data_IF_635972748554
#
_entry.id   IF_635972748554
#
_cell.length_a   1.000
_cell.length_b   1.000
_cell.length_c   1.000
_cell.angle_alpha   90.00
_cell.angle_beta   90.00
_cell.angle_gamma   90.00
#
_symmetry.space_group_name_H-M   'P 1'
#
loop_
_entity.id
_entity.type
_entity.pdbx_description
1 polymer ?
#
# COMPACT_ATOMS: atom_id res chain seq x y z
N UNK A 1 14.89 -3.06 11.65
CA UNK A 1 14.10 -3.03 10.17
C UNK A 1 14.53 -4.29 9.56
N UNK A 2 13.22 -4.12 8.50
CA UNK A 2 13.81 -6.14 7.32
C UNK A 2 14.95 -5.55 6.74
N UNK A 3 15.70 -6.59 6.72
CA UNK A 3 16.78 -6.72 5.90
C UNK A 3 16.72 -6.23 4.10
N UNK A 4 15.70 -6.11 3.62
CA UNK A 4 15.28 -5.77 2.20
C UNK A 4 15.51 -4.22 2.32
N UNK A 5 15.00 -3.50 2.96
CA UNK A 5 14.46 -2.15 3.04
C UNK A 5 16.06 -0.94 2.66
N UNK A 6 16.98 -1.51 2.65
CA UNK A 6 18.18 -1.14 2.53
C UNK A 6 18.21 -1.39 0.79
N UNK A 7 18.26 -2.94 0.36
CA UNK A 7 18.02 -2.81 -1.15
C UNK A 7 17.11 -2.33 -2.02
N UNK A 8 16.08 -2.52 -1.36
CA UNK A 8 14.86 -1.48 -1.76
C UNK A 8 14.84 -0.11 -1.82
N UNK A 9 15.72 0.48 -1.13
CA UNK A 9 16.09 1.98 -1.17
C UNK A 9 16.82 2.32 -2.61
N UNK A 10 18.06 1.30 -2.66
CA UNK A 10 19.09 1.36 -3.41
C UNK A 10 18.36 1.27 -4.52
N UNK A 11 16.96 0.60 -4.79
CA UNK A 11 16.68 0.19 -6.16
C UNK A 11 17.57 -1.44 -6.92
N UNK A 12 18.55 -1.83 -5.40
CA UNK A 12 19.10 -2.82 -6.30
C UNK A 12 17.89 -4.02 -6.38
N UNK A 13 17.42 -4.26 -7.32
CA UNK A 13 16.56 -5.64 -7.90
C UNK A 13 17.52 -7.15 -7.61
N UNK A 14 18.53 -7.08 -8.01
CA UNK A 14 19.32 -8.53 -7.92
C UNK A 14 19.77 -9.02 -6.57
N UNK A 15 19.84 -7.91 -5.43
CA UNK A 15 19.72 -7.96 -4.53
C UNK A 15 18.77 -8.48 -3.20
N UNK A 16 17.19 -8.10 -4.03
CA UNK A 16 16.12 -8.74 -3.48
C UNK A 16 15.79 -10.19 -4.37
N UNK A 17 15.89 -10.37 -5.38
CA UNK A 17 15.89 -11.75 -6.45
C UNK A 17 16.92 -11.38 -7.21
N UNK A 18 17.86 -12.79 -7.39
CA UNK A 18 18.71 -12.60 -8.73
C UNK A 18 18.27 -12.69 -9.64
N UNK A 19 16.91 -13.49 -10.17
CA UNK A 19 16.19 -13.71 -11.09
C UNK A 19 15.03 -12.38 -11.90
N UNK A 20 15.19 -11.57 -10.86
CA UNK A 20 13.80 -10.18 -11.32
C UNK A 20 14.40 -9.33 -12.62
N UNK A 21 15.94 -9.00 -12.67
CA UNK A 21 16.33 -8.09 -13.84
C UNK A 21 16.14 -8.23 -14.88
N UNK A 22 15.97 -10.20 -15.49
CA UNK A 22 15.52 -10.37 -16.75
C UNK A 22 14.07 -10.06 -16.70
N UNK A 23 13.07 -10.01 -15.64
CA UNK A 23 11.73 -10.18 -15.53
C UNK A 23 11.36 -8.50 -15.75
N UNK A 24 12.18 -7.45 -15.24
CA UNK A 24 11.74 -6.13 -15.69
C UNK A 24 12.37 -5.69 -16.78
N UNK A 25 13.04 -6.26 -17.41
CA UNK A 25 13.42 -6.25 -18.83
C UNK A 25 12.26 -7.24 -19.57
N UNK A 26 11.87 -8.21 -19.55
CA UNK A 26 10.66 -7.96 -20.25
C UNK A 26 9.48 -7.70 -20.00
N UNK A 27 9.37 -6.74 -18.26
CA UNK A 27 7.77 -6.37 -18.55
C UNK A 27 7.55 -5.39 -19.41
N UNK A 28 8.43 -4.07 -18.92
CA UNK A 28 8.96 -3.15 -19.44
C UNK A 28 9.52 -2.59 -20.49
N UNK A 29 9.98 -3.52 -21.29
CA UNK A 29 9.98 -3.74 -22.93
C UNK A 29 9.06 -3.55 -23.68
N UNK A 30 8.08 -3.36 -23.44
CA UNK A 30 6.07 -3.36 -23.67
C UNK A 30 5.37 -2.26 -22.95
N UNK A 31 6.22 -1.14 -23.14
CA UNK A 31 6.18 0.34 -22.43
C UNK A 31 5.00 0.81 -21.70
N UNK A 32 5.03 -0.86 -20.66
CA UNK A 32 4.20 -0.58 -19.16
C UNK A 32 5.12 0.50 -18.12
N UNK A 33 6.04 0.93 -18.67
CA UNK A 33 6.95 1.88 -18.28
C UNK A 33 6.20 3.52 -18.54
N UNK A 34 5.53 3.64 -19.40
CA UNK A 34 5.04 4.82 -19.79
C UNK A 34 3.33 5.28 -19.31
N UNK A 35 2.97 3.82 -18.97
CA UNK A 35 1.26 4.18 -19.04
C UNK A 35 1.28 4.92 -18.07
N UNK A 36 0.20 6.03 -17.69
CA UNK A 36 -0.14 6.53 -16.67
C UNK A 36 -0.94 5.87 -15.70
N UNK A 37 -0.63 5.80 -14.55
CA UNK A 37 -1.58 4.97 -13.67
C UNK A 37 -1.43 5.70 -11.76
N UNK A 38 -3.03 6.24 -11.90
CA UNK A 38 -3.35 6.58 -10.48
C UNK A 38 -2.19 7.86 -9.80
N UNK A 39 -1.96 7.74 -9.16
CA UNK A 39 -0.47 8.44 -8.44
C UNK A 39 0.73 8.14 -9.22
N UNK A 40 1.42 7.33 -10.09
CA UNK A 40 2.55 7.71 -11.44
C UNK A 40 2.07 7.13 -12.32
N UNK A 41 3.39 6.42 -12.65
CA UNK A 41 3.37 5.30 -13.82
C UNK A 41 2.96 4.10 -13.10
N UNK A 42 2.75 3.35 -14.58
CA UNK A 42 2.35 2.04 -13.95
C UNK A 42 3.43 0.90 -13.50
N UNK A 43 4.71 1.42 -14.05
CA UNK A 43 6.02 0.97 -13.39
C UNK A 43 6.12 1.20 -12.13
N UNK A 44 5.58 2.05 -11.69
CA UNK A 44 5.87 2.36 -10.28
C UNK A 44 4.94 1.85 -9.16
N UNK A 45 3.82 1.65 -9.38
CA UNK A 45 3.15 0.52 -8.86
C UNK A 45 3.09 -0.81 -8.98
N UNK A 46 3.42 -1.31 -10.09
CA UNK A 46 4.19 -2.86 -10.02
C UNK A 46 5.51 -2.90 -8.76
N UNK A 47 6.10 -2.13 -9.35
CA UNK A 47 7.41 -2.21 -8.42
C UNK A 47 6.91 -1.87 -7.07
N UNK A 48 6.00 -0.88 -6.56
CA UNK A 48 5.39 -0.87 -5.55
C UNK A 48 4.58 -1.72 -4.52
N UNK A 49 3.85 -2.38 -5.65
CA UNK A 49 3.44 -3.45 -5.21
C UNK A 49 4.25 -5.05 -5.11
N UNK A 50 5.43 -5.09 -5.18
CA UNK A 50 6.12 -6.43 -5.54
C UNK A 50 7.22 -5.92 -4.46
N UNK A 51 7.40 -4.80 -3.86
CA UNK A 51 8.20 -4.27 -2.68
C UNK A 51 7.32 -4.16 -1.60
N UNK A 52 6.35 -4.42 -1.37
CA UNK A 52 5.29 -4.54 -0.39
C UNK A 52 5.22 -6.05 -0.20
N UNK A 53 5.18 -7.06 -1.20
CA UNK A 53 4.90 -8.26 -0.71
C UNK A 53 6.13 -9.19 -0.76
N UNK A 54 7.95 -8.50 -1.08
CA UNK A 54 9.15 -8.51 -0.58
C UNK A 54 9.01 -7.94 0.69
N UNK A 55 8.81 -7.12 1.47
CA UNK A 55 8.95 -6.58 2.56
C UNK A 55 7.73 -7.57 3.80
N UNK A 56 6.76 -8.55 3.17
CA UNK A 56 5.79 -9.20 3.79
C UNK A 56 6.53 -10.61 4.08
N UNK A 57 7.59 -10.85 3.11
CA UNK A 57 8.58 -12.23 3.14
C UNK A 57 7.43 -13.18 2.44
N UNK A 58 6.70 -12.47 1.33
CA UNK A 58 5.74 -13.85 0.71
C UNK A 58 6.74 -14.49 -0.22
N UNK A 59 6.08 -15.73 -0.21
CA UNK A 59 6.61 -16.82 -1.81
C UNK A 59 6.69 -15.79 -2.93
N UNK A 60 7.86 -16.27 -3.47
CA UNK A 60 8.57 -15.64 -4.71
C UNK A 60 7.02 -15.72 -5.73
N UNK A 61 6.70 -17.05 -5.84
CA UNK A 61 5.37 -16.80 -6.83
C UNK A 61 4.49 -15.99 -6.46
N UNK A 62 4.00 -15.60 -5.59
CA UNK A 62 3.31 -14.36 -4.79
C UNK A 62 3.69 -13.10 -5.22
N UNK A 63 4.76 -13.17 -4.79
CA UNK A 63 5.37 -11.80 -5.50
C UNK A 63 5.54 -11.40 -7.18
N UNK A 64 5.50 -12.40 -8.22
CA UNK A 64 5.66 -12.78 -8.93
C UNK A 64 4.01 -12.01 -9.15
N UNK A 65 3.21 -12.81 -8.74
CA UNK A 65 1.79 -12.19 -8.92
C UNK A 65 1.59 -10.63 -8.90
N UNK A 66 2.12 -10.28 -7.70
CA UNK A 66 2.04 -8.78 -7.44
C UNK A 66 2.67 -8.09 -8.79
N UNK A 67 3.98 -8.00 -9.73
CA UNK A 67 4.38 -7.89 -10.52
C UNK A 67 3.88 -7.97 -11.63
N UNK A 68 3.23 -8.77 -11.88
CA UNK A 68 2.60 -9.16 -13.53
C UNK A 68 1.32 -9.46 -13.12
N UNK A 69 0.57 -9.34 -11.98
CA UNK A 69 -1.00 -8.95 -11.48
C UNK A 69 -2.31 -8.30 -12.77
N UNK A 70 -1.56 -7.82 -13.68
CA UNK A 70 -2.49 -6.50 -14.68
C UNK A 70 -1.90 -7.54 -15.80
N UNK A 71 -0.93 -7.91 -16.37
CA UNK A 71 -0.34 -8.23 -18.03
C UNK A 71 -1.27 -8.84 -18.84
N UNK A 72 -2.28 -9.38 -18.67
CA UNK A 72 -3.32 -10.12 -19.68
C UNK A 72 -4.46 -8.85 -19.35
N UNK A 73 -4.68 -7.76 -19.28
CA UNK A 73 -5.75 -6.81 -19.01
C UNK A 73 -6.53 -7.17 -18.10
N UNK A 74 -7.28 -6.52 -17.05
CA UNK A 74 -7.73 -6.85 -16.15
C UNK A 74 -9.46 -5.70 -15.79
N UNK A 75 -10.10 -5.79 -14.74
CA UNK A 75 -11.35 -4.91 -14.59
C UNK A 75 -11.18 -3.46 -14.57
N UNK A 76 -10.08 -2.79 -14.19
CA UNK A 76 -9.87 -1.66 -14.04
C UNK A 76 -9.27 -0.76 -14.88
N UNK A 77 -8.46 -1.92 -15.77
CA UNK A 77 -7.11 -1.24 -17.38
C UNK A 77 -7.07 -2.22 -17.89
N UNK A 78 -7.54 -1.58 -18.81
CA UNK A 78 -7.12 -2.25 -20.30
C UNK A 78 -5.41 -1.83 -21.20
N UNK A 79 -4.86 -2.66 -20.67
CA UNK A 79 -3.12 -2.99 -20.74
C UNK A 79 -3.28 -4.28 -20.96
N UNK A 80 -3.58 -4.54 -22.46
CA UNK A 80 -3.18 -6.00 -22.69
C UNK A 80 -1.51 -6.19 -23.35
N UNK A 81 -0.44 -6.43 -22.31
CA UNK A 81 0.89 -6.37 -22.11
C UNK A 81 1.15 -7.63 -23.02
N UNK A 82 0.56 -8.48 -22.99
CA UNK A 82 0.82 -10.04 -23.19
C UNK A 82 -0.71 -10.67 -23.75
N UNK A 83 -0.74 -10.90 -25.46
CA UNK A 83 -1.72 -11.54 -25.56
C UNK A 83 -1.19 -13.27 -25.67
N UNK A 84 0.16 -14.04 -25.38
CA UNK A 84 -0.03 -15.55 -25.45
C UNK A 84 0.45 -15.84 -23.83
N UNK A 85 -0.01 -16.50 -23.59
CA UNK A 85 0.41 -16.88 -21.76
C UNK A 85 1.77 -17.93 -22.09
N UNK A 86 2.18 -18.66 -23.17
CA UNK A 86 3.33 -19.48 -22.97
C UNK A 86 4.80 -18.60 -23.21
N UNK A 87 5.05 -17.52 -23.22
CA UNK A 87 6.40 -16.66 -22.86
C UNK A 87 6.29 -16.41 -21.28
N UNK A 88 5.12 -15.85 -20.82
CA UNK A 88 5.01 -15.44 -19.59
C UNK A 88 5.24 -17.16 -18.43
N UNK A 89 4.99 -18.00 -18.53
CA UNK A 89 4.76 -19.09 -18.28
C UNK A 89 6.37 -19.90 -18.33
N UNK A 90 6.83 -19.70 -19.37
CA UNK A 90 8.25 -20.13 -19.71
C UNK A 90 9.21 -19.51 -18.68
N UNK A 91 8.99 -17.66 -18.53
CA UNK A 91 9.78 -16.72 -17.89
C UNK A 91 9.44 -16.78 -16.34
N UNK A 92 8.15 -17.27 -15.93
CA UNK A 92 7.89 -17.09 -14.54
C UNK A 92 8.05 -18.58 -13.95
N UNK A 93 7.68 -19.40 -14.36
CA UNK A 93 7.01 -20.94 -14.24
C UNK A 93 5.49 -20.94 -14.13
N UNK A 94 5.20 -22.18 -13.88
CA UNK A 94 3.99 -22.53 -14.27
C UNK A 94 2.89 -21.96 -12.96
N UNK A 95 3.46 -22.13 -11.65
CA UNK A 95 2.48 -21.66 -11.33
C UNK A 95 2.44 -20.01 -10.28
N UNK A 96 3.44 -19.23 -11.08
CA UNK A 96 3.23 -17.82 -10.90
C UNK A 96 2.49 -17.38 -12.14
N UNK A 97 2.70 -18.16 -13.19
CA UNK A 97 2.08 -17.56 -14.21
C UNK A 97 0.07 -18.21 -14.11
N UNK A 98 -0.10 -18.88 -13.37
CA UNK A 98 -1.33 -19.54 -13.48
C UNK A 98 -1.79 -18.85 -12.26
N UNK A 99 -1.09 -18.10 -11.23
CA UNK A 99 -2.17 -17.18 -10.28
C UNK A 99 -1.77 -15.82 -10.89
N UNK A 100 -0.96 -14.95 -11.51
CA UNK A 100 -1.51 -13.71 -12.48
C UNK A 100 -2.19 -14.00 -13.76
N UNK A 101 -2.82 -15.04 -14.14
CA UNK A 101 -3.69 -15.41 -15.31
C UNK A 101 -5.18 -15.35 -14.63
N UNK A 102 -5.12 -16.45 -13.38
CA UNK A 102 -6.30 -16.07 -12.28
C UNK A 102 -6.55 -14.62 -11.79
N UNK A 103 -6.23 -13.88 -11.55
CA UNK A 103 -5.86 -12.80 -10.77
C UNK A 103 -6.35 -11.84 -11.63
N UNK A 104 -5.64 -11.44 -13.28
CA UNK A 104 -5.81 -11.34 -14.22
C UNK A 104 -7.51 -11.25 -14.74
N UNK A 105 -8.10 -12.40 -14.88
CA UNK A 105 -9.58 -12.54 -15.59
C UNK A 105 -10.29 -12.97 -14.60
N UNK A 106 -10.19 -12.86 -13.05
CA UNK A 106 -11.51 -12.80 -12.08
C UNK A 106 -11.98 -11.50 -12.40
N UNK A 107 -13.12 -11.42 -11.79
CA UNK A 107 -14.07 -10.29 -11.47
C UNK A 107 -13.57 -9.86 -10.08
N UNK A 108 -12.55 -8.91 -10.05
CA UNK A 108 -11.94 -8.45 -8.64
C UNK A 108 -13.01 -8.07 -7.51
N UNK A 109 -13.63 -6.77 -8.14
CA UNK A 109 -14.73 -6.36 -7.08
C UNK A 109 -15.77 -7.80 -6.08
N UNK A 110 -16.11 -8.59 -7.09
CA UNK A 110 -17.06 -9.35 -6.53
C UNK A 110 -16.38 -10.20 -5.81
N UNK A 111 -14.98 -11.05 -5.91
CA UNK A 111 -13.91 -11.37 -4.89
C UNK A 111 -13.59 -10.36 -3.95
N UNK A 112 -13.88 -9.06 -3.52
CA UNK A 112 -13.65 -8.59 -2.58
C UNK A 112 -14.87 -8.32 -1.86
N UNK A 113 -15.96 -8.08 -2.57
CA UNK A 113 -17.46 -7.81 -2.13
C UNK A 113 -17.52 -9.62 -1.52
N UNK A 114 -17.77 -10.29 -1.90
CA UNK A 114 -17.56 -11.91 -1.36
C UNK A 114 -17.00 -12.27 0.00
N UNK A 115 -15.89 -12.01 -0.28
CA UNK A 115 -15.06 -12.11 0.97
C UNK A 115 -14.86 -11.08 2.33
N UNK A 116 -15.74 -10.04 1.76
CA UNK A 116 -16.30 -9.15 3.04
C UNK A 116 -17.08 -9.83 3.75
N UNK A 117 -18.30 -10.41 2.94
CA UNK A 117 -19.47 -10.73 2.93
C UNK A 117 -19.28 -12.14 3.81
N UNK A 118 -18.32 -12.17 3.58
CA UNK A 118 -18.12 -14.23 4.24
C UNK A 118 -17.42 -14.38 5.28
N UNK A 119 -16.25 -12.64 5.77
CA UNK A 119 -15.41 -12.72 6.76
C UNK A 119 -14.51 -13.52 7.04
N UNK A 120 -14.16 -15.15 6.65
CA UNK A 120 -13.32 -15.87 6.94
C UNK A 120 -12.85 -16.61 5.57
N UNK A 121 -11.71 -17.36 5.15
CA UNK A 121 -11.50 -18.02 4.04
C UNK A 121 -12.54 -18.86 3.92
N UNK A 122 -13.30 -19.55 3.09
CA UNK A 122 -14.28 -20.30 3.09
C UNK A 122 -13.69 -21.79 2.56
N UNK A 123 -13.79 -22.41 3.39
CA UNK A 123 -13.57 -23.97 3.72
C UNK A 123 -13.71 -24.89 2.07
N UNK A 124 -14.77 -24.48 0.67
CA UNK A 124 -14.53 -25.27 -0.12
C UNK A 124 -13.78 -24.46 -1.12
N UNK A 125 -13.67 -23.10 -0.96
CA UNK A 125 -13.19 -22.30 -1.61
C UNK A 125 -14.03 -21.31 -2.45
N UNK A 126 -14.08 -20.20 -3.32
CA UNK A 126 -14.67 -19.37 -4.14
C UNK A 126 -15.10 -19.61 -5.09
N UNK A 127 -16.77 -19.63 -5.82
CA UNK A 127 -17.28 -19.23 -7.10
C UNK A 127 -17.16 -17.76 -7.03
N UNK A 128 -16.52 -17.72 -8.56
CA UNK A 128 -17.12 -16.23 -9.21
C UNK A 128 -17.75 -16.35 -10.14
N UNK A 129 -18.61 -15.68 -10.36
CA UNK A 129 -19.36 -15.96 -11.74
C UNK A 129 -18.79 -14.59 -12.54
N UNK A 130 -18.53 -14.74 -14.22
CA UNK A 130 -18.56 -14.10 -15.25
C UNK A 130 -19.35 -14.06 -16.30
N UNK A 131 -19.81 -12.48 -16.65
CA UNK A 131 -20.50 -12.53 -17.86
C UNK A 131 -19.91 -13.04 -19.29
N UNK A 132 -20.63 -13.71 -19.75
CA UNK A 132 -20.63 -14.47 -20.51
C UNK A 132 -19.42 -15.39 -20.68
N UNK A 133 -18.75 -15.68 -19.47
CA UNK A 133 -17.82 -16.72 -19.45
C UNK A 133 -17.81 -18.13 -18.68
N UNK A 134 -17.30 -18.60 -18.26
CA UNK A 134 -17.65 -19.94 -17.24
C UNK A 134 -17.46 -18.98 -16.09
N UNK A 135 -17.89 -19.75 -14.84
CA UNK A 135 -17.77 -19.61 -13.70
C UNK A 135 -15.53 -19.75 -13.33
N UNK A 136 -15.43 -19.13 -12.64
CA UNK A 136 -14.05 -19.52 -11.57
C UNK A 136 -14.54 -19.88 -10.67
N UNK A 137 -13.64 -21.07 -9.75
CA UNK A 137 -13.84 -21.68 -9.05
C UNK A 137 -11.48 -21.53 -7.77
N UNK A 138 -12.24 -20.49 -7.40
CA UNK A 138 -10.95 -20.68 -6.25
C UNK A 138 -10.43 -21.02 -5.09
N UNK A 139 -9.42 -22.20 -4.76
CA UNK A 139 -9.22 -22.78 -3.90
C UNK A 139 -9.24 -21.67 -3.20
N UNK A 140 -9.20 -22.70 -1.37
CA UNK A 140 -9.64 -21.75 -0.20
C UNK A 140 -7.98 -21.29 -0.23
N UNK A 141 -6.65 -21.58 -0.69
CA UNK A 141 -5.43 -21.15 -0.85
C UNK A 141 -5.31 -20.16 -1.23
N UNK A 142 -6.03 -20.40 -2.84
CA UNK A 142 -5.90 -18.82 -4.06
C UNK A 142 -7.16 -17.66 -3.32
N UNK A 143 -7.76 -17.73 -2.47
CA UNK A 143 -8.65 -16.75 -2.32
C UNK A 143 -7.47 -16.19 -0.86
N UNK A 144 -6.85 -16.67 -0.41
CA UNK A 144 -5.92 -16.38 1.02
C UNK A 144 -4.71 -15.16 -0.38
N UNK A 145 -4.34 -16.22 -1.25
CA UNK A 145 -3.09 -15.29 -2.07
C UNK A 145 -3.71 -13.95 -2.66
N UNK A 146 -4.81 -14.06 -3.20
CA UNK A 146 -5.89 -13.73 -3.69
C UNK A 146 -5.98 -11.98 -3.03
N UNK A 147 -6.32 -12.29 -1.70
CA UNK A 147 -6.43 -11.37 -0.52
C UNK A 147 -5.44 -10.73 0.00
N UNK A 148 -4.31 -11.47 -0.43
CA UNK A 148 -2.82 -10.54 -0.03
C UNK A 148 -2.85 -9.56 -0.94
N UNK A 149 -2.86 -9.97 -2.34
CA UNK A 149 -2.45 -9.62 -3.59
C UNK A 149 -3.57 -7.90 -3.53
N UNK A 150 -5.29 -8.29 -3.01
CA UNK A 150 -5.85 -7.32 -3.24
C UNK A 150 -5.35 -6.01 -1.96
N UNK A 151 -5.39 -6.79 -0.68
CA UNK A 151 -4.63 -5.73 0.43
C UNK A 151 -3.15 -4.87 -0.48
N UNK A 152 -2.58 -5.69 -0.64
CA UNK A 152 -1.07 -4.68 -0.96
C UNK A 152 -1.35 -3.89 -2.51
N UNK A 153 -2.27 -4.36 -3.48
CA UNK A 153 -2.71 -3.48 -4.39
C UNK A 153 -3.60 -2.07 -4.31
N UNK A 154 -4.64 -2.45 -3.11
CA UNK A 154 -5.42 -1.50 -2.85
C UNK A 154 -4.47 -0.26 -2.32
N UNK A 155 -4.14 -1.01 -1.14
CA UNK A 155 -3.20 -0.25 0.07
C UNK A 155 -1.74 0.34 -0.99
N UNK A 156 -1.29 0.31 -1.47
CA UNK A 156 0.02 0.97 -2.45
C UNK A 156 -0.91 2.10 -3.47
N UNK A 157 -1.90 2.15 -4.49
CA UNK A 157 -1.94 2.81 -5.37
C UNK A 157 -3.57 3.90 -4.53
N UNK A 158 -4.49 3.61 -3.84
CA UNK A 158 -5.62 3.98 -2.98
C UNK A 158 -5.44 5.63 -2.47
N UNK A 159 -6.03 6.59 -2.95
CA UNK A 159 -5.81 7.65 -1.93
C UNK A 159 -7.45 8.41 -2.53
N UNK A 160 -7.57 9.31 -1.94
CA UNK A 160 -8.80 10.31 -2.07
C UNK A 160 -9.41 10.67 -3.52
N UNK A 161 -8.84 10.71 -4.43
CA UNK A 161 -9.51 10.51 -5.66
C UNK A 161 -10.21 9.14 -6.30
N UNK A 162 -9.85 8.23 -5.55
CA UNK A 162 -10.31 6.82 -5.83
C UNK A 162 -11.80 6.40 -4.78
N UNK A 163 -11.45 7.00 -3.88
CA UNK A 163 -12.58 7.34 -2.80
C UNK A 163 -14.03 7.74 -3.48
N UNK A 164 -13.30 9.39 -4.28
CA UNK A 164 -14.43 10.00 -5.03
C UNK A 164 -14.94 9.28 -6.24
N UNK A 165 -14.17 8.83 -6.57
CA UNK A 165 -14.89 7.59 -7.97
C UNK A 165 -15.47 6.61 -7.51
N UNK A 166 -14.95 5.69 -6.96
CA UNK A 166 -15.63 4.23 -6.26
C UNK A 166 -16.32 4.49 -4.56
N UNK A 167 -17.31 5.52 -4.75
CA UNK A 167 -17.83 5.60 -3.28
C UNK A 167 -18.73 4.52 -2.89
N UNK A 168 -18.71 3.55 -2.20
CA UNK A 168 -18.92 2.28 -1.25
C UNK A 168 -18.29 1.12 -1.68
N UNK A 169 -16.87 1.46 -2.33
CA UNK A 169 -16.39 0.24 -2.86
C UNK A 169 -16.00 -0.63 -1.64
N UNK A 170 -15.45 -2.19 -1.64
CA UNK A 170 -16.47 -2.52 -3.53
C UNK A 170 -18.04 -2.91 -3.14
N UNK A 171 -18.94 -2.64 -2.22
CA UNK A 171 -20.35 -2.37 -2.29
C UNK A 171 -20.74 -2.19 -3.48
N UNK A 172 -22.12 -2.36 -4.18
CA UNK A 172 -22.72 -1.77 -5.48
C UNK A 172 -22.92 -0.27 -5.35
N UNK A 173 -22.31 0.42 -6.48
CA UNK A 173 -22.44 1.69 -6.22
C UNK A 173 -23.03 2.05 -7.56
N UNK A 174 -23.96 2.78 -7.88
CA UNK A 174 -24.22 3.14 -9.24
C UNK A 174 -23.15 4.09 -10.19
N UNK A 175 -23.01 3.54 -11.38
CA UNK A 175 -22.12 4.48 -12.33
C UNK A 175 -22.39 5.99 -12.50
N UNK A 176 -21.69 6.88 -12.23
CA UNK A 176 -21.85 8.41 -12.33
C UNK A 176 -21.43 8.64 -13.43
N UNK A 177 -21.94 9.88 -14.19
CA UNK A 177 -21.90 10.37 -15.63
C UNK A 177 -20.74 11.47 -14.77
N UNK A 178 -19.49 11.33 -15.72
CA UNK A 178 -18.24 12.53 -15.59
C UNK A 178 -18.91 13.68 -15.40
N UNK A 179 -19.93 13.86 -16.60
CA UNK A 179 -20.55 15.56 -17.22
C UNK A 179 -21.08 16.20 -15.49
N UNK A 180 -21.70 15.15 -14.83
CA UNK A 180 -22.71 15.78 -13.49
C UNK A 180 -21.68 15.65 -12.28
N UNK A 181 -20.17 14.62 -12.30
CA UNK A 181 -19.48 15.14 -11.04
C UNK A 181 -18.06 14.58 -11.67
N UNK A 182 -18.14 16.23 -12.61
CA UNK A 182 -16.41 16.49 -12.92
C UNK A 182 -15.56 17.18 -12.40
N UNK A 183 -15.80 17.36 -10.78
CA UNK A 183 -15.16 17.85 -9.88
C UNK A 183 -13.95 16.04 -9.42
N UNK A 184 -14.79 15.74 -9.01
CA UNK A 184 -14.47 14.05 -8.82
C UNK A 184 -13.62 13.44 -9.65
N UNK A 185 -13.86 13.46 -11.28
CA UNK A 185 -12.97 12.83 -12.19
C UNK A 185 -11.87 13.84 -12.42
N UNK A 186 -11.42 15.61 -11.83
CA UNK A 186 -10.16 16.16 -12.13
C UNK A 186 -9.09 15.36 -11.39
N UNK A 187 -8.13 14.86 -12.14
CA UNK A 187 -6.29 14.09 -11.51
C UNK A 187 -5.74 15.25 -11.77
N UNK A 188 -5.10 15.49 -10.43
CA UNK A 188 -4.79 14.49 -9.27
C UNK A 188 -5.90 14.65 -8.25
N UNK A 189 -6.42 15.13 -7.91
CA UNK A 189 -7.09 15.35 -7.25
C UNK A 189 -6.84 16.27 -6.10
N UNK A 190 -6.88 16.03 -4.63
CA UNK A 190 -6.46 16.46 -3.91
C UNK A 190 -4.88 15.67 -3.36
N UNK A 191 -5.19 14.43 -3.75
CA UNK A 191 -3.99 13.26 -3.23
C UNK A 191 -4.32 13.21 -1.50
N UNK A 192 -4.93 13.49 -1.44
CA UNK A 192 -5.51 12.94 0.24
C UNK A 192 -5.55 11.54 0.93
N UNK A 193 -4.38 11.29 1.91
CA UNK A 193 -4.53 9.61 2.14
C UNK A 193 -6.18 9.11 1.80
N UNK A 194 -6.35 7.65 1.83
CA UNK A 194 -7.86 7.98 1.55
C UNK A 194 -8.51 7.69 2.91
N UNK A 195 -9.70 7.49 3.25
CA UNK A 195 -10.53 7.52 4.20
C UNK A 195 -11.68 6.49 4.22
N UNK A 196 -11.58 5.44 3.52
CA UNK A 196 -12.26 4.71 3.36
C UNK A 196 -11.48 3.36 3.17
N UNK A 197 -10.63 3.22 2.60
CA UNK A 197 -10.17 1.97 1.79
C UNK A 197 -9.39 1.13 3.07
N UNK A 198 -8.38 1.33 3.81
CA UNK A 198 -7.77 0.93 5.30
C UNK A 198 -8.50 0.10 6.25
N UNK A 199 -9.88 0.65 6.49
CA UNK A 199 -11.00 -0.20 7.37
C UNK A 199 -11.67 -1.76 6.37
N UNK A 200 -11.67 -1.07 4.75
CA UNK A 200 -12.19 -2.35 3.91
C UNK A 200 -11.00 -3.11 4.01
N UNK A 201 -9.36 -3.06 4.20
CA UNK A 201 -8.54 -4.01 4.16
C UNK A 201 -8.16 -4.66 5.02
N UNK A 202 -8.82 -3.92 6.53
CA UNK A 202 -8.35 -4.71 7.82
C UNK A 202 -9.22 -5.84 7.83
N UNK A 203 -10.51 -5.44 7.26
CA UNK A 203 -11.79 -6.79 6.97
C UNK A 203 -10.64 -7.94 6.05
N UNK A 204 -10.19 -7.72 5.38
CA UNK A 204 -9.66 -8.45 4.17
C UNK A 204 -8.55 -9.34 5.06
N UNK A 205 -8.14 -8.37 5.59
CA UNK A 205 -6.59 -8.87 6.43
C UNK A 205 -7.19 -10.28 7.54
N UNK A 206 -8.36 -10.19 8.28
CA UNK A 206 -8.64 -11.09 9.59
C UNK A 206 -8.80 -12.51 9.03
N UNK A 207 -9.55 -12.71 7.96
CA UNK A 207 -9.27 -14.02 7.80
C UNK A 207 -7.84 -14.40 7.42
N UNK A 208 -7.15 -14.25 7.07
CA UNK A 208 -5.96 -14.47 7.28
C UNK A 208 -4.51 -14.82 7.87
N UNK A 209 -5.37 -14.23 9.39
CA UNK A 209 -4.47 -14.27 10.81
C UNK A 209 -4.64 -15.70 10.99
N UNK A 210 -5.24 -16.79 10.00
CA UNK A 210 -5.59 -18.38 10.75
C UNK A 210 -5.02 -19.09 9.78
N UNK A 211 -4.21 -18.32 8.33
CA UNK A 211 -3.59 -19.45 7.10
C UNK A 211 -2.95 -20.34 7.83
N UNK A 212 -2.79 -21.77 7.41
CA UNK A 212 -2.48 -22.76 7.86
C UNK A 212 -0.60 -22.80 7.39
N UNK A 213 -0.29 -23.10 8.39
CA UNK A 213 1.27 -22.68 8.01
C UNK A 213 2.14 -23.97 7.65
N UNK A 214 1.24 -25.19 6.98
CA UNK A 214 1.50 -26.07 5.69
C UNK A 214 1.40 -24.93 4.16
N UNK A 215 0.74 -23.88 3.74
CA UNK A 215 0.43 -23.45 3.09
C UNK A 215 2.40 -22.78 2.48
N UNK A 216 3.07 -22.85 3.47
CA UNK A 216 4.21 -21.46 3.31
C UNK A 216 4.23 -20.19 3.10
N UNK A 217 2.37 -19.62 3.21
CA UNK A 217 2.58 -18.53 3.43
C UNK A 217 2.54 -17.60 4.49
N UNK A 218 3.43 -16.70 4.37
CA UNK A 218 3.34 -15.90 5.93
C UNK A 218 2.23 -14.66 6.33
N UNK A 219 2.18 -15.00 7.66
CA UNK A 219 0.62 -13.58 7.38
C UNK A 219 1.53 -12.49 7.55
N UNK A 220 0.34 -11.31 6.47
CA UNK A 220 1.03 -9.97 6.62
C UNK A 220 0.51 -9.07 7.92
N UNK A 221 2.22 -8.70 7.75
CA UNK A 221 2.15 -7.86 8.76
C UNK A 221 1.22 -6.57 9.73
N UNK A 222 0.51 -6.03 8.72
CA UNK A 222 -0.07 -5.20 8.84
C UNK A 222 -1.69 -5.64 9.78
N UNK A 223 -2.35 -4.34 10.07
CA UNK A 223 -3.37 -4.54 11.32
C UNK A 223 -2.99 -5.58 12.47
N UNK A 224 -1.83 -5.60 13.09
CA UNK A 224 -1.32 -6.34 14.18
C UNK A 224 -1.46 -7.62 13.53
N UNK A 225 -0.93 -8.12 12.34
CA UNK A 225 -0.96 -9.63 12.14
C UNK A 225 -2.07 -9.84 11.67
N UNK A 226 -2.67 -9.24 10.86
CA UNK A 226 -4.04 -9.37 10.51
C UNK A 226 -5.19 -9.53 11.62
N UNK A 227 -4.96 -9.76 12.73
CA UNK A 227 -5.57 -9.40 14.10
C UNK A 227 -7.09 -8.44 14.44
N UNK A 228 -6.80 -7.66 13.60
CA UNK A 228 -7.25 -5.83 14.06
C UNK A 228 -8.10 -5.16 13.31
N UNK A 229 -9.21 -5.11 13.46
CA UNK A 229 -10.04 -4.63 12.65
C UNK A 229 -10.04 -3.02 12.50
N UNK A 230 -10.06 -1.84 11.35
CA UNK A 230 -9.99 -0.69 11.56
C UNK A 230 -11.31 0.15 11.43
N UNK A 231 -11.99 0.87 12.43
CA UNK A 231 -13.66 1.32 12.09
C UNK A 231 -13.42 2.64 10.84
N UNK A 232 -14.85 2.30 10.14
CA UNK A 232 -14.54 3.06 8.95
C UNK A 232 -14.79 4.88 10.06
N UNK A 233 -15.50 5.01 11.05
CA UNK A 233 -15.72 6.50 11.34
C UNK A 233 -14.00 6.64 12.07
N UNK A 234 -13.04 6.04 12.23
CA UNK A 234 -11.93 5.96 12.73
C UNK A 234 -10.94 6.56 11.99
N UNK A 235 -10.84 5.33 10.51
CA UNK A 235 -10.52 6.10 9.29
C UNK A 235 -10.50 7.44 9.36
N UNK A 236 -11.69 7.53 8.91
CA UNK A 236 -12.35 9.17 8.08
C UNK A 236 -11.82 9.90 9.45
N UNK A 237 -11.88 10.03 10.72
CA UNK A 237 -11.27 11.06 11.66
C UNK A 237 -9.63 10.91 11.66
N UNK A 238 -9.22 9.93 11.42
CA UNK A 238 -7.76 10.06 11.31
C UNK A 238 -6.96 10.87 10.09
N UNK A 239 -7.69 10.27 8.71
CA UNK A 239 -8.03 11.19 7.40
C UNK A 239 -7.95 12.53 7.33
N UNK A 240 -8.72 12.83 7.91
CA UNK A 240 -9.60 14.24 8.43
C UNK A 240 -8.59 15.22 9.10
N UNK A 241 -7.96 14.86 10.34
CA UNK A 241 -7.20 15.15 11.12
C UNK A 241 -5.61 15.83 10.71
N UNK A 242 -5.30 14.77 10.31
CA UNK A 242 -4.17 14.46 9.80
C UNK A 242 -3.67 15.42 8.28
N UNK A 243 -4.68 15.71 7.16
CA UNK A 243 -5.23 16.79 6.50
C UNK A 243 -5.29 17.94 7.07
N UNK A 244 -6.11 18.14 7.92
CA UNK A 244 -6.09 19.73 8.45
C UNK A 244 -4.80 20.30 9.05
N UNK A 245 -3.95 18.94 9.59
CA UNK A 245 -2.35 19.23 10.10
C UNK A 245 -1.46 19.90 9.32
N UNK A 246 -1.52 18.57 8.03
CA UNK A 246 -0.50 18.61 6.98
C UNK A 246 -0.95 20.09 5.89
N UNK A 247 -2.23 20.37 5.78
CA UNK A 247 -2.58 21.18 4.79
C UNK A 247 -2.26 22.67 5.96
N UNK A 248 -2.12 22.68 7.16
CA UNK A 248 -2.01 23.84 7.44
C UNK A 248 -3.62 24.41 8.08
N UNK A 249 -4.56 23.61 7.98
CA UNK A 249 -5.74 24.45 8.28
C UNK A 249 -6.20 24.34 9.53
N UNK A 250 -5.42 24.35 10.11
CA UNK A 250 -5.24 24.39 12.24
C UNK A 250 -4.32 25.60 12.32
N UNK A 251 -4.76 26.12 13.41
CA UNK A 251 -4.37 27.51 14.01
C UNK A 251 -2.85 27.35 14.08
N UNK A 252 -1.87 28.30 13.76
CA UNK A 252 -0.61 28.06 13.62
C UNK A 252 0.22 28.88 14.53
N UNK A 253 -0.48 29.62 15.43
CA UNK A 253 0.66 30.61 16.14
C UNK A 253 1.17 29.41 17.03
N UNK A 254 0.96 28.47 17.82
CA UNK A 254 1.19 27.14 18.94
C UNK A 254 1.30 25.76 17.76
N UNK A 255 2.45 25.31 18.07
CA UNK A 255 2.07 23.72 17.69
C UNK A 255 0.77 22.68 18.30
N UNK A 256 0.64 23.03 19.30
CA UNK A 256 -0.40 22.87 20.36
C UNK A 256 -1.68 22.23 19.42
N UNK A 257 -2.32 22.72 18.72
CA UNK A 257 -3.22 21.88 17.77
C UNK A 257 -3.00 21.13 16.62
N UNK A 258 -1.84 21.49 16.11
CA UNK A 258 -1.08 20.22 15.37
C UNK A 258 -0.90 19.14 15.97
N UNK A 259 -0.13 19.66 16.91
CA UNK A 259 0.40 18.09 18.12
C UNK A 259 -1.24 17.26 18.26
N UNK A 260 -1.79 17.91 18.88
CA UNK A 260 -3.02 17.21 19.23
C UNK A 260 -3.89 16.39 18.29
N UNK A 261 -4.17 17.49 16.97
CA UNK A 261 -4.57 16.76 15.80
C UNK A 261 -3.78 15.50 15.35
N UNK A 262 -2.25 15.80 15.44
CA UNK A 262 -1.67 14.10 14.98
C UNK A 262 -1.83 13.40 16.05
N UNK A 263 -1.56 13.52 17.22
CA UNK A 263 -2.47 12.72 18.33
C UNK A 263 -3.44 11.73 18.12
N UNK A 264 -4.48 12.45 17.80
CA UNK A 264 -5.46 12.14 17.41
C UNK A 264 -6.05 11.28 16.21
N UNK A 265 -4.67 11.71 15.73
CA UNK A 265 -5.19 10.70 14.23
C UNK A 265 -4.49 9.65 13.97
N UNK A 266 -3.04 9.58 15.02
CA UNK A 266 -2.43 8.31 15.29
C UNK A 266 -2.94 7.32 16.07
N UNK A 267 -4.13 8.18 16.81
CA UNK A 267 -4.73 7.31 18.01
C UNK A 267 -6.14 6.57 16.96
N UNK A 268 -6.70 7.11 16.30
CA UNK A 268 -8.03 5.98 15.93
C UNK A 268 -7.36 5.63 14.74
N UNK A 269 -5.98 5.73 13.99
CA UNK A 269 -5.57 4.99 13.15
C UNK A 269 -3.92 5.07 13.16
N UNK A 270 -3.84 3.96 13.82
CA UNK A 270 -2.64 3.27 14.44
C UNK A 270 -1.18 2.50 13.32
N UNK A 271 -2.30 2.19 12.20
CA UNK A 271 -1.68 1.72 11.29
C UNK A 271 -0.99 2.63 10.32
N UNK A 272 -0.88 3.61 10.63
CA UNK A 272 -0.30 4.92 9.60
C UNK A 272 0.46 5.39 10.09
N UNK A 273 2.02 6.03 9.51
CA UNK A 273 3.03 6.25 9.76
C UNK A 273 3.52 7.59 9.96
N UNK A 274 2.83 8.14 9.15
CA UNK A 274 2.48 9.62 8.72
C UNK A 274 2.88 11.09 9.73
N UNK A 275 1.63 10.47 10.77
CA UNK A 275 1.00 11.36 11.82
C UNK A 275 2.38 10.92 12.87
N UNK A 276 2.81 10.38 12.82
CA UNK A 276 3.91 9.79 13.88
C UNK A 276 5.11 10.46 13.48
N UNK A 277 5.10 10.19 12.21
CA UNK A 277 6.69 11.28 11.77
C UNK A 277 6.68 12.65 12.12
N UNK A 278 5.22 13.11 11.89
CA UNK A 278 5.33 14.61 11.91
C UNK A 278 5.62 14.98 13.65
N UNK A 279 4.81 14.04 14.17
CA UNK A 279 5.15 13.92 15.67
C UNK A 279 6.71 14.16 16.11
N UNK A 280 7.05 13.28 15.87
CA UNK A 280 8.34 13.00 15.87
C UNK A 280 8.93 14.28 15.43
N UNK A 281 8.81 15.60 14.72
CA UNK A 281 9.33 16.45 14.19
C UNK A 281 9.00 17.30 14.95
N UNK A 282 8.03 17.67 15.85
CA UNK A 282 7.41 18.65 16.47
C UNK A 282 8.23 18.00 18.08
N UNK A 283 8.37 16.81 18.10
CA UNK A 283 9.50 16.78 19.62
C UNK A 283 10.79 16.86 19.40
N UNK A 284 11.49 16.74 17.83
CA UNK A 284 12.59 17.25 18.10
C UNK A 284 12.87 18.69 18.15
N UNK A 285 11.48 19.79 17.02
CA UNK A 285 11.78 20.86 17.46
C UNK A 285 11.56 21.43 18.57
N UNK A 286 10.75 20.54 19.96
CA UNK A 286 10.95 21.19 21.54
C UNK A 286 11.73 20.10 22.27
N UNK A 287 13.31 19.99 21.33
CA UNK A 287 13.99 19.24 22.38
C UNK A 287 13.26 17.61 22.58
N UNK A 288 12.17 17.15 22.78
CA UNK A 288 12.44 16.30 23.36
C UNK A 288 12.43 14.65 22.64
N UNK A 289 13.85 14.53 23.08
CA UNK A 289 14.51 13.70 22.13
C UNK A 289 14.28 12.21 22.36
N UNK A 290 13.07 11.95 23.43
CA UNK A 290 12.84 10.91 23.87
C UNK A 290 11.54 10.07 23.04
N UNK A 291 10.43 11.14 23.21
CA UNK A 291 9.26 11.11 22.06
C UNK A 291 9.62 11.42 20.90
N UNK A 292 10.60 11.89 19.89
CA UNK A 292 11.25 11.93 18.99
C UNK A 292 11.60 10.45 18.40
N UNK A 293 12.13 9.89 19.24
CA UNK A 293 12.62 8.97 19.40
C UNK A 293 11.87 7.51 19.20
N UNK A 294 10.94 7.40 19.82
CA UNK A 294 9.88 6.44 20.06
C UNK A 294 8.90 6.58 18.63
N UNK A 295 8.37 7.93 18.41
CA UNK A 295 7.77 8.36 17.09
C UNK A 295 8.29 8.12 16.05
N UNK A 296 9.43 8.30 15.65
CA UNK A 296 10.18 8.18 14.60
C UNK A 296 10.45 6.74 14.48
N UNK A 297 11.03 6.02 15.41
CA UNK A 297 11.07 4.43 15.28
C UNK A 297 9.75 3.60 14.87
N UNK A 298 8.53 4.05 15.82
CA UNK A 298 7.07 3.37 15.15
C UNK A 298 6.68 3.98 14.02
N UNK A 299 6.85 4.89 13.29
CA UNK A 299 6.96 5.53 12.21
C UNK A 299 7.92 4.58 10.72
N UNK A 300 9.35 4.55 11.45
CA UNK A 300 9.96 3.73 10.89
C UNK A 300 9.32 2.36 10.62
N UNK A 301 9.06 1.62 11.51
CA UNK A 301 8.27 0.45 11.45
C UNK A 301 7.02 0.12 11.11
N UNK A 302 6.01 1.35 11.03
CA UNK A 302 4.97 1.03 10.14
C UNK A 302 5.62 1.01 8.78
N UNK A 303 6.13 1.59 8.34
CA UNK A 303 6.40 2.35 7.10
C UNK A 303 7.25 1.14 6.21
N UNK A 304 7.86 -0.35 6.75
CA UNK A 304 8.88 -1.38 6.63
C UNK A 304 7.41 -2.32 6.62
N UNK A 305 6.62 -2.14 7.65
CA UNK A 305 5.31 -3.37 7.84
C UNK A 305 4.51 -3.42 6.59
N UNK A 306 4.16 -1.97 5.96
CA UNK A 306 3.27 -1.66 4.72
C UNK A 306 3.90 -2.03 3.37
N UNK A 307 5.37 -1.20 3.56
CA UNK A 307 6.16 -0.95 2.39
C UNK A 307 5.23 -0.64 1.08
N UNK A 308 4.47 0.91 1.43
CA UNK A 308 4.11 1.85 1.02
C UNK A 308 3.57 2.60 1.87
N UNK A 309 3.59 3.91 1.16
CA UNK A 309 3.10 5.26 2.04
C UNK A 309 1.61 5.13 2.08
N UNK A 310 1.33 6.10 3.19
CA UNK A 310 -0.51 5.70 3.29
C UNK A 310 -0.44 7.64 2.70
N UNK A 311 -0.02 8.34 2.77
CA UNK A 311 0.10 10.06 2.19
C UNK A 311 1.09 9.43 1.05
N UNK A 312 0.60 9.22 0.27
CA UNK A 312 1.08 9.50 -1.67
C UNK A 312 1.83 10.49 -2.28
N UNK A 313 1.59 11.60 -1.38
CA UNK A 313 2.30 13.03 -2.34
C UNK A 313 3.75 12.55 -1.84
N UNK A 314 4.01 11.69 -1.22
CA UNK A 314 5.76 11.39 -1.03
C UNK A 314 5.93 9.79 -1.20
N UNK A 315 7.00 9.33 -2.08
CA UNK A 315 7.24 8.03 -2.23
C UNK A 315 7.37 7.30 -0.90
N UNK A 316 7.26 6.23 -0.88
CA UNK A 316 7.85 5.37 0.59
C UNK A 316 8.86 5.74 1.06
N UNK A 317 9.92 5.61 -0.48
CA UNK A 317 11.65 5.38 -0.04
C UNK A 317 11.69 7.10 0.68
N UNK A 318 11.01 8.06 0.34
CA UNK A 318 11.05 9.47 0.71
C UNK A 318 10.80 9.07 2.02
N UNK A 319 9.55 9.02 2.72
CA UNK A 319 9.46 8.88 4.00
C UNK A 319 10.16 7.80 4.94
N UNK A 320 10.53 6.87 4.17
CA UNK A 320 11.85 5.97 5.15
C UNK A 320 12.92 6.62 4.97
N UNK A 321 13.10 7.51 4.60
CA UNK A 321 14.61 8.22 4.53
C UNK A 321 14.45 9.25 5.34
N UNK A 322 13.34 10.22 5.30
CA UNK A 322 12.76 11.00 6.22
C UNK A 322 13.04 10.39 7.56
N UNK A 323 11.94 9.29 7.99
CA UNK A 323 11.93 8.81 9.54
C UNK A 323 13.68 8.12 9.70
N UNK A 324 14.50 7.91 8.73
CA UNK A 324 15.73 7.89 9.78
C UNK A 324 16.80 8.84 9.61
N UNK A 325 15.81 10.17 9.37
CA UNK A 325 16.65 11.41 9.45
C UNK A 325 15.91 11.35 10.86
N UNK A 326 14.96 11.70 11.08
CA UNK A 326 14.37 12.24 12.44
C UNK A 326 14.93 11.35 13.53
N UNK A 327 14.88 9.77 13.14
CA UNK A 327 15.47 8.91 14.31
C UNK A 327 16.64 8.88 14.65
N UNK A 328 17.72 9.36 13.60
CA UNK A 328 19.25 9.61 14.01
C UNK A 328 19.60 10.47 14.89
N UNK A 329 18.59 11.88 14.22
CA UNK A 329 18.57 13.06 15.09
C UNK A 329 18.32 13.34 16.04
N UNK A 330 17.05 12.47 16.97
CA UNK A 330 16.77 11.89 18.41
C UNK A 330 17.62 11.76 19.00
N UNK A 331 18.39 10.13 17.91
CA UNK A 331 19.70 9.33 18.99
C UNK A 331 20.84 10.41 19.48
N UNK A 332 21.10 11.38 18.17
CA UNK A 332 22.05 12.22 18.50
C UNK A 332 21.80 13.23 19.08
N UNK A 333 20.50 13.62 19.59
CA UNK A 333 20.21 14.79 20.27
C UNK A 333 20.37 15.95 20.19
N UNK A 334 20.44 15.72 18.26
CA UNK A 334 20.76 17.04 17.68
C UNK A 334 19.30 17.70 16.47
N UNK A 335 18.80 18.92 16.14
CA UNK A 335 18.24 19.27 15.14
C UNK A 335 18.10 21.13 14.92
N UNK A 336 18.11 21.14 13.38
CA UNK A 336 18.81 22.09 13.30
C UNK A 336 17.82 23.71 13.86
N UNK A 337 18.61 24.58 14.92
CA UNK A 337 18.04 25.53 15.68
C UNK A 337 17.41 26.82 14.53
N UNK A 338 18.01 27.19 13.57
CA UNK A 338 17.35 27.71 12.52
C UNK A 338 17.00 27.00 11.01
N UNK A 339 15.85 27.85 10.51
CA UNK A 339 15.07 26.56 9.15
C UNK A 339 16.03 26.67 7.98
N UNK A 340 16.65 27.25 7.58
CA UNK A 340 17.30 26.99 6.46
C UNK A 340 18.26 25.64 6.73
N UNK A 341 18.33 24.98 7.93
CA UNK A 341 19.11 23.83 7.89
C UNK A 341 18.79 23.17 8.04
N UNK A 342 17.18 22.91 8.31
CA UNK A 342 16.42 21.66 7.80
C UNK A 342 16.31 21.13 6.26
N UNK A 343 16.70 22.62 5.26
CA UNK A 343 17.48 21.71 4.00
C UNK A 343 18.73 21.11 3.50
N UNK A 344 19.55 21.63 4.65
CA UNK A 344 20.92 20.78 4.71
C UNK A 344 20.52 19.24 5.52
N UNK A 345 19.26 18.63 6.08
CA UNK A 345 19.44 17.74 6.47
C UNK A 345 19.78 16.52 5.34
N UNK A 346 20.81 15.53 5.92
CA UNK A 346 21.36 14.42 5.45
C UNK A 346 21.30 13.32 6.64
N UNK A 347 21.59 12.12 6.29
CA UNK A 347 21.99 11.24 6.99
C UNK A 347 23.44 10.87 7.27
N UNK A 348 23.96 11.19 8.33
CA UNK A 348 25.69 11.30 8.55
C UNK A 348 25.78 9.86 8.58
N UNK A 349 26.70 8.91 8.04
CA UNK A 349 27.31 8.00 8.08
C UNK A 349 27.95 7.87 9.63
N UNK A 350 27.88 7.10 10.12
CA UNK A 350 27.58 6.59 11.74
C UNK A 350 29.04 5.56 11.83
#
# INVERSE_FOLDING_TARGET
MHPLVKPLLAEDWAAIDPGLPPLLDLLFARAAGEDWHKAGTFKDHLLGLYRTLALWDMPREIRLLGLFHSVYSNEYVDLKLFADRAPLRQALGEEAERLVHLFCTMPRTLFTRRLLEEGDLPEEGMVLEREGAPAILLSTKDVAVFAIATIADIAEQWHSWQDELFPGFPGPSKPRRVQDHWAAALWPGPLKPTASALSTLSRLAVPLSEMPPEWGIPTPPVFARCTARLDPADELAAATLYWQAVTRSLPVASPDPTRRALEAAAAHNPYVAEPRLMLAQLALAAADWEAAARHAGAGLALLADWGVAWDKRIAWSGWVAWARILLQSAEARRWPEMLPGLNGLGLVEG
#
